data_IF_809678561779
#
_entry.id   IF_809678561779
#
_cell.length_a   1.000
_cell.length_b   1.000
_cell.length_c   1.000
_cell.angle_alpha   90.00
_cell.angle_beta   90.00
_cell.angle_gamma   90.00
#
_symmetry.space_group_name_H-M   'P 1'
#
loop_
_entity.id
_entity.type
_entity.pdbx_description
1 polymer ?
#
# COMPACT_ATOMS: atom_id res chain seq x y z
N UNK A 1 -23.47 4.91 5.60
CA UNK A 1 -22.58 3.41 6.08
C UNK A 1 -22.36 3.81 7.57
N UNK A 2 -22.42 2.65 8.61
CA UNK A 2 -22.36 2.27 9.58
C UNK A 2 -20.60 2.29 10.12
N UNK A 3 -20.19 3.57 11.14
CA UNK A 3 -18.62 3.86 11.13
C UNK A 3 -18.16 2.56 11.63
N UNK A 4 -18.96 2.24 12.42
CA UNK A 4 -18.74 0.59 13.18
C UNK A 4 -18.05 -0.47 12.00
N UNK A 5 -18.90 -0.33 10.97
CA UNK A 5 -19.04 -1.67 9.56
C UNK A 5 -17.61 -1.46 9.34
N UNK A 6 -17.36 0.10 8.39
CA UNK A 6 -15.83 0.22 7.86
C UNK A 6 -14.31 0.00 8.75
N UNK A 7 -15.02 0.52 10.45
CA UNK A 7 -13.51 -0.24 11.38
C UNK A 7 -13.25 -1.29 11.40
N UNK A 8 -14.64 -2.22 11.44
CA UNK A 8 -14.40 -3.80 11.48
C UNK A 8 -13.81 -4.23 10.43
N UNK A 9 -14.12 -3.83 8.99
CA UNK A 9 -14.16 -4.10 7.59
C UNK A 9 -12.47 -3.91 7.42
N UNK A 10 -12.08 -2.66 8.03
CA UNK A 10 -10.73 -2.21 8.06
C UNK A 10 -9.73 -3.13 8.51
N UNK A 11 -10.23 -2.63 10.15
CA UNK A 11 -9.29 -3.41 10.86
C UNK A 11 -8.58 -5.16 10.84
N UNK A 12 -9.63 -5.54 10.55
CA UNK A 12 -10.01 -7.46 10.20
C UNK A 12 -9.35 -7.57 9.01
N UNK A 13 -9.08 -6.66 8.02
CA UNK A 13 -8.09 -6.79 6.55
C UNK A 13 -6.77 -6.82 7.04
N UNK A 14 -6.64 -5.76 7.64
CA UNK A 14 -5.28 -4.96 8.69
C UNK A 14 -4.80 -6.62 9.17
N UNK A 15 -5.68 -6.81 10.09
CA UNK A 15 -5.18 -7.81 11.32
C UNK A 15 -4.91 -9.38 10.52
N UNK A 16 -5.16 -9.49 9.76
CA UNK A 16 -5.39 -10.75 8.71
C UNK A 16 -3.68 -10.68 8.27
N UNK A 17 -3.91 -9.47 7.65
CA UNK A 17 -2.20 -9.16 6.68
C UNK A 17 -1.08 -9.57 7.76
N UNK A 18 -1.63 -9.18 8.82
CA UNK A 18 -0.66 -8.85 9.88
C UNK A 18 -0.04 -10.32 10.43
N UNK A 19 -1.09 -11.47 10.54
CA UNK A 19 -1.02 -12.69 11.06
C UNK A 19 0.04 -13.26 9.82
N UNK A 20 -0.46 -12.87 8.60
CA UNK A 20 0.36 -13.59 7.47
C UNK A 20 1.32 -12.96 7.10
N UNK A 21 1.67 -11.94 7.31
CA UNK A 21 3.46 -11.57 7.59
C UNK A 21 4.12 -12.05 8.87
N UNK A 22 3.20 -11.96 10.18
CA UNK A 22 4.18 -13.05 11.09
C UNK A 22 4.44 -13.84 10.72
N UNK A 23 3.75 -15.55 9.89
CA UNK A 23 3.98 -16.60 9.12
C UNK A 23 4.75 -16.49 8.38
N UNK A 24 5.13 -15.45 7.40
CA UNK A 24 5.64 -15.53 6.51
C UNK A 24 7.30 -15.45 7.49
N UNK A 25 7.27 -14.82 8.42
CA UNK A 25 8.48 -14.30 8.86
C UNK A 25 9.29 -15.16 9.80
N UNK A 26 8.23 -16.16 10.60
CA UNK A 26 8.18 -17.55 10.97
C UNK A 26 8.79 -18.60 9.87
N UNK A 27 8.29 -18.84 8.29
CA UNK A 27 8.54 -19.74 7.35
C UNK A 27 10.30 -19.25 7.33
N UNK A 28 10.33 -17.84 6.91
CA UNK A 28 12.04 -17.65 6.76
C UNK A 28 12.91 -17.82 7.45
N UNK A 29 12.36 -17.84 8.97
CA UNK A 29 13.12 -17.75 10.16
C UNK A 29 13.34 -19.51 10.14
N UNK A 30 12.21 -20.09 9.96
CA UNK A 30 12.62 -21.52 9.75
C UNK A 30 13.19 -22.10 8.90
N UNK A 31 13.82 -21.94 7.61
CA UNK A 31 14.27 -22.35 6.27
C UNK A 31 15.46 -21.85 6.64
N UNK A 32 15.40 -20.71 6.80
CA UNK A 32 16.91 -20.03 6.38
C UNK A 32 17.83 -20.01 7.81
N UNK A 33 17.10 -20.31 8.78
CA UNK A 33 17.75 -19.95 10.31
C UNK A 33 17.96 -18.62 10.14
N UNK A 34 19.40 -17.78 11.55
CA UNK A 34 19.62 -17.05 11.45
C UNK A 34 21.12 -16.86 11.43
N UNK A 35 20.88 -16.30 9.99
CA UNK A 35 22.04 -16.64 8.75
C UNK A 35 22.51 -15.84 7.72
N UNK A 36 23.31 -15.30 6.89
CA UNK A 36 23.73 -14.43 5.78
C UNK A 36 22.69 -14.17 4.72
N UNK A 37 22.33 -15.50 4.62
CA UNK A 37 21.13 -15.43 3.20
C UNK A 37 19.66 -15.42 4.20
N UNK A 38 19.48 -15.23 5.26
CA UNK A 38 17.85 -14.20 5.64
C UNK A 38 18.32 -12.97 5.56
N UNK A 39 19.48 -12.62 6.00
CA UNK A 39 20.01 -11.28 6.51
C UNK A 39 19.81 -10.70 4.39
N UNK A 40 20.82 -11.35 3.46
CA UNK A 40 20.19 -11.40 2.18
C UNK A 40 18.97 -11.03 1.56
N UNK A 41 17.86 -12.25 1.92
CA UNK A 41 16.81 -11.84 1.15
C UNK A 41 16.16 -10.88 2.27
N UNK A 42 15.76 -10.11 3.51
CA UNK A 42 15.56 -9.22 4.30
C UNK A 42 16.20 -7.82 3.17
N UNK A 43 17.04 -7.61 3.23
CA UNK A 43 17.64 -6.51 2.15
C UNK A 43 17.08 -6.84 0.92
N UNK A 44 17.23 -7.72 0.49
CA UNK A 44 16.62 -7.79 -1.43
C UNK A 44 15.45 -6.85 -1.15
N UNK A 45 14.33 -7.10 0.17
CA UNK A 45 13.06 -6.83 -0.30
C UNK A 45 12.92 -5.35 0.52
N UNK A 46 13.89 -4.81 0.90
CA UNK A 46 13.75 -3.55 0.96
C UNK A 46 13.85 -2.58 -0.14
N UNK A 47 14.54 -2.72 -1.12
CA UNK A 47 14.09 -1.87 -1.98
C UNK A 47 12.79 -1.68 -2.85
N UNK A 48 12.33 -2.97 -3.25
CA UNK A 48 11.25 -2.80 -3.79
C UNK A 48 10.38 -2.16 -2.70
N UNK A 49 10.34 -2.34 -1.43
CA UNK A 49 9.14 -1.32 -0.23
C UNK A 49 9.59 -0.20 -0.12
N UNK A 50 10.84 0.33 -0.50
CA UNK A 50 11.75 1.26 -0.51
C UNK A 50 10.76 2.27 -1.59
N UNK A 51 10.48 2.19 -2.29
CA UNK A 51 10.04 2.49 -4.14
C UNK A 51 8.18 2.24 -3.95
N UNK A 52 7.99 0.99 -3.02
CA UNK A 52 6.28 0.62 -3.05
C UNK A 52 6.20 2.37 -1.46
N UNK A 53 7.11 2.74 -0.59
CA UNK A 53 6.50 3.42 0.62
C UNK A 53 6.46 4.77 -0.10
N UNK A 54 7.51 5.45 -1.02
CA UNK A 54 7.21 6.47 -1.79
C UNK A 54 6.37 6.77 -2.50
N UNK A 55 6.14 5.65 -3.59
CA UNK A 55 5.26 6.27 -4.56
C UNK A 55 4.04 6.05 -4.28
N UNK A 56 3.53 4.50 -3.36
CA UNK A 56 2.36 3.94 -3.42
C UNK A 56 1.38 4.54 -1.86
N UNK A 57 2.40 4.14 -0.87
CA UNK A 57 1.84 4.30 0.43
C UNK A 57 1.88 5.51 1.10
N UNK A 58 3.44 6.29 0.52
CA UNK A 58 3.51 7.56 1.32
C UNK A 58 3.05 8.78 1.24
N UNK A 59 3.64 9.76 1.25
CA UNK A 59 3.01 11.20 0.69
C UNK A 59 2.08 11.74 -0.30
N UNK A 60 2.19 10.59 -1.77
CA UNK A 60 1.19 10.75 -2.76
C UNK A 60 0.18 10.46 -2.38
N UNK A 61 -0.26 9.09 -2.21
CA UNK A 61 -1.66 8.57 -1.55
C UNK A 61 -2.15 9.21 -0.88
N UNK A 62 -1.91 9.41 0.12
CA UNK A 62 -2.18 10.73 1.20
C UNK A 62 -3.05 11.96 0.75
N UNK A 63 -2.19 12.31 -0.36
CA UNK A 63 -2.39 13.99 -0.86
C UNK A 63 -3.69 13.48 -2.15
N UNK A 64 -3.12 12.24 -3.07
CA UNK A 64 -3.83 12.18 -4.09
C UNK A 64 -5.29 11.63 -3.89
N UNK A 65 -5.35 10.88 -2.88
CA UNK A 65 -7.04 9.95 -2.59
C UNK A 65 -8.42 10.96 -2.41
N UNK A 66 -7.69 12.22 -1.45
CA UNK A 66 -8.75 12.98 -1.11
C UNK A 66 -8.66 14.09 -2.45
N UNK A 67 -8.29 14.21 -2.98
CA UNK A 67 -8.28 15.24 -4.48
C UNK A 67 -8.93 14.19 -5.35
N UNK A 68 -8.27 13.27 -5.49
CA UNK A 68 -9.53 12.22 -6.49
C UNK A 68 -11.24 12.18 -5.89
N UNK A 69 -11.07 11.70 -4.69
CA UNK A 69 -12.65 11.96 -4.49
C UNK A 69 -13.45 13.39 -4.48
N UNK A 70 -12.49 14.24 -4.00
CA UNK A 70 -13.39 15.51 -4.46
C UNK A 70 -13.63 16.02 -6.07
N UNK A 71 -13.09 15.23 -7.18
CA UNK A 71 -12.67 15.39 -8.38
C UNK A 71 -14.13 14.32 -9.09
N UNK A 72 -14.39 13.33 -7.83
CA UNK A 72 -15.26 12.01 -8.68
C UNK A 72 -16.22 12.97 -7.77
N UNK A 73 -17.15 13.36 -6.82
CA UNK A 73 -18.26 14.14 -6.28
C UNK A 73 -18.26 15.71 -6.90
N UNK A 74 -17.50 16.21 -6.88
CA UNK A 74 -17.90 17.72 -7.81
C UNK A 74 -18.04 17.95 -8.97
N UNK A 75 -16.74 17.65 -9.77
CA UNK A 75 -16.45 17.88 -11.28
C UNK A 75 -16.68 17.13 -12.18
N UNK A 76 -17.81 15.99 -12.34
CA UNK A 76 -18.20 15.04 -12.86
C UNK A 76 -17.08 14.18 -13.67
N UNK A 77 -17.19 13.14 -14.78
CA UNK A 77 -16.47 12.10 -14.82
C UNK A 77 -14.98 12.77 -16.08
N UNK A 78 -15.30 13.78 -16.73
CA UNK A 78 -14.15 14.09 -17.59
C UNK A 78 -12.94 14.48 -16.97
N UNK A 79 -13.67 15.71 -15.96
CA UNK A 79 -12.49 16.09 -15.49
C UNK A 79 -11.54 15.36 -14.78
N UNK A 80 -12.32 14.23 -13.79
CA UNK A 80 -11.69 13.30 -12.99
C UNK A 80 -10.53 12.31 -13.78
N UNK A 81 -11.20 11.76 -15.32
CA UNK A 81 -10.20 11.10 -16.16
C UNK A 81 -9.28 11.93 -16.76
N UNK A 82 -9.43 13.77 -17.01
CA UNK A 82 -7.98 14.15 -16.91
C UNK A 82 -6.96 14.41 -16.04
N UNK A 83 -7.42 14.05 -14.64
CA UNK A 83 -6.93 14.76 -13.51
C UNK A 83 -6.01 12.90 -13.97
N UNK A 84 -6.38 12.20 -14.04
CA UNK A 84 -5.90 10.71 -13.54
C UNK A 84 -4.97 10.56 -14.71
N UNK A 85 -5.36 11.11 -15.99
CA UNK A 85 -4.52 11.22 -16.96
C UNK A 85 -2.89 12.03 -17.16
N UNK A 86 -3.26 12.78 -16.55
CA UNK A 86 -2.24 13.93 -15.85
C UNK A 86 -1.08 13.15 -15.22
N UNK A 87 -1.89 12.48 -13.87
CA UNK A 87 -0.60 12.17 -12.69
C UNK A 87 -0.08 10.81 -13.98
N UNK A 88 -0.84 9.96 -13.96
CA UNK A 88 -0.21 8.76 -14.76
C UNK A 88 1.15 9.31 -15.67
N UNK A 89 0.51 10.51 -16.73
CA UNK A 89 1.85 10.73 -17.59
C UNK A 89 2.72 11.10 -16.25
N UNK A 90 2.27 12.18 -15.50
CA UNK A 90 4.00 12.42 -14.36
C UNK A 90 4.54 11.04 -14.04
N UNK A 91 3.90 10.00 -13.16
CA UNK A 91 4.11 9.05 -12.57
C UNK A 91 4.81 7.67 -13.24
N UNK A 92 4.89 7.60 -14.32
CA UNK A 92 5.43 6.47 -15.50
C UNK A 92 6.24 7.40 -16.12
#
# INVERSE_FOLDING_TARGET
MNLLNALAKVGSMTFVSRILGFVRDTLIARVFGAGMLSDAFIVAFKIPNLLRRISAEGAFSQAFVPILSEYKSQRGFDETHRLINRVATWLG
#
